data_IF_071717502388
#
_entry.id   IF_071717502388
#
_cell.length_a   1.000
_cell.length_b   1.000
_cell.length_c   1.000
_cell.angle_alpha   90.00
_cell.angle_beta   90.00
_cell.angle_gamma   90.00
#
_symmetry.space_group_name_H-M   'P 1'
#
loop_
_entity.id
_entity.type
_entity.pdbx_description
1 polymer ?
#
# COMPACT_ATOMS: atom_id res chain seq x y z
N UNK A 1 -49.10 29.34 56.65
CA UNK A 1 -48.28 28.05 56.59
C UNK A 1 -48.11 27.77 55.40
N UNK A 2 -46.68 27.95 54.79
CA UNK A 2 -47.01 26.98 53.37
C UNK A 2 -45.65 26.83 53.10
N UNK A 3 -45.02 26.00 53.09
CA UNK A 3 -43.47 25.30 52.56
C UNK A 3 -42.95 24.77 51.50
N UNK A 4 -42.95 25.55 50.76
CA UNK A 4 -42.42 25.32 49.01
C UNK A 4 -40.91 24.14 48.86
N UNK A 5 -41.00 23.01 49.13
CA UNK A 5 -40.30 22.14 48.13
C UNK A 5 -40.06 22.16 47.15
N UNK A 6 -38.54 22.30 46.90
CA UNK A 6 -38.01 22.39 45.67
C UNK A 6 -37.21 20.86 45.58
N UNK A 7 -37.60 20.22 44.52
CA UNK A 7 -37.11 18.93 44.23
C UNK A 7 -36.30 19.02 42.84
N UNK A 8 -34.60 19.33 43.33
CA UNK A 8 -33.77 19.29 42.12
C UNK A 8 -33.26 18.24 41.89
N UNK A 9 -33.79 17.69 40.28
CA UNK A 9 -33.12 16.58 39.93
C UNK A 9 -31.86 16.50 39.33
N UNK A 10 -31.23 15.92 39.97
CA UNK A 10 -29.53 15.91 39.32
C UNK A 10 -29.76 15.00 38.26
N UNK A 11 -29.37 15.35 37.17
CA UNK A 11 -29.58 14.31 35.62
C UNK A 11 -28.11 14.31 35.39
N UNK A 12 -27.34 12.45 35.77
CA UNK A 12 -26.10 12.31 35.90
C UNK A 12 -26.04 11.84 34.02
N UNK A 13 -25.15 12.36 33.54
CA UNK A 13 -24.62 11.89 32.19
C UNK A 13 -23.71 10.80 32.17
N UNK A 14 -23.92 9.91 32.18
CA UNK A 14 -23.00 8.46 32.17
C UNK A 14 -22.60 9.11 30.35
N UNK A 15 -21.05 9.24 30.37
CA UNK A 15 -20.45 9.40 29.70
C UNK A 15 -19.72 7.92 29.01
N UNK A 16 -20.61 7.08 28.26
CA UNK A 16 -19.61 6.03 28.05
C UNK A 16 -18.38 5.90 26.98
N UNK A 17 -17.10 6.09 27.54
CA UNK A 17 -15.96 6.17 27.12
C UNK A 17 -15.67 4.70 26.13
N UNK A 18 -15.83 4.85 25.19
CA UNK A 18 -15.84 3.88 24.06
C UNK A 18 -14.37 3.75 23.92
N UNK A 19 -13.82 3.05 24.56
CA UNK A 19 -11.87 3.42 24.28
C UNK A 19 -12.03 2.36 22.95
N UNK A 20 -11.66 2.43 21.92
CA UNK A 20 -11.17 2.55 20.47
C UNK A 20 -9.72 1.89 20.88
N UNK A 21 -9.48 0.65 21.50
CA UNK A 21 -8.46 -0.24 21.26
C UNK A 21 -8.28 -0.42 19.62
N UNK A 22 -7.09 0.70 19.06
CA UNK A 22 -6.48 0.33 18.37
C UNK A 22 -5.26 -0.50 18.63
N UNK A 23 -5.68 -1.95 17.62
CA UNK A 23 -5.24 -3.41 18.22
C UNK A 23 -3.58 -2.86 17.23
N UNK A 24 -2.52 -3.31 18.00
CA UNK A 24 -1.20 -2.60 17.83
C UNK A 24 -1.04 -3.38 16.52
N UNK A 25 -0.37 -2.62 15.99
CA UNK A 25 0.07 -3.55 14.68
C UNK A 25 1.04 -4.39 14.60
N UNK A 26 1.19 -5.99 13.77
CA UNK A 26 2.32 -6.49 14.73
C UNK A 26 3.41 -6.22 13.12
N UNK A 27 3.01 -5.16 12.42
CA UNK A 27 4.22 -5.15 11.39
C UNK A 27 4.92 -3.81 11.74
N UNK A 28 6.02 -4.32 12.72
CA UNK A 28 7.14 -3.70 13.38
C UNK A 28 7.83 -2.53 12.34
N UNK A 29 8.23 -2.87 11.27
CA UNK A 29 8.60 -1.43 9.66
C UNK A 29 7.38 -0.63 9.54
N UNK A 30 6.19 -0.43 9.85
CA UNK A 30 5.42 -0.05 9.61
C UNK A 30 4.73 0.14 8.04
N UNK A 31 5.12 -0.70 7.48
CA UNK A 31 4.84 -1.08 5.58
C UNK A 31 3.49 -1.25 5.66
N UNK A 32 2.83 -2.32 6.05
CA UNK A 32 1.77 -2.80 5.45
C UNK A 32 0.54 -1.56 6.27
N UNK A 33 -0.04 -1.70 4.67
CA UNK A 33 -1.37 -0.29 4.61
C UNK A 33 -1.79 -0.26 3.33
N UNK A 34 -2.57 0.42 3.08
CA UNK A 34 -3.31 1.57 1.64
C UNK A 34 -2.46 2.65 1.19
N UNK A 35 -1.91 2.24 0.34
CA UNK A 35 -1.07 3.43 -0.30
C UNK A 35 -1.61 4.08 -1.69
N UNK A 36 -1.38 5.07 -1.97
CA UNK A 36 -2.15 6.37 -2.67
C UNK A 36 -0.68 6.43 -3.74
N UNK A 37 -0.40 6.22 -4.86
CA UNK A 37 0.13 6.26 -5.91
C UNK A 37 0.63 6.59 -7.32
N UNK A 38 1.38 7.68 -7.32
CA UNK A 38 1.92 8.34 -8.65
C UNK A 38 2.95 7.97 -9.41
N UNK A 39 2.84 7.25 -10.97
CA UNK A 39 3.68 6.45 -11.50
C UNK A 39 3.95 6.83 -12.87
N UNK A 40 5.48 6.28 -13.31
CA UNK A 40 5.24 7.02 -14.71
C UNK A 40 5.91 5.21 -15.38
N UNK A 41 5.62 4.88 -16.01
CA UNK A 41 5.82 4.30 -17.25
C UNK A 41 6.38 4.41 -18.40
N UNK A 42 7.53 3.42 -18.72
CA UNK A 42 8.32 4.37 -19.69
C UNK A 42 7.56 3.53 -21.66
N UNK A 43 6.40 2.81 -21.43
CA UNK A 43 5.21 2.77 -22.62
C UNK A 43 4.34 3.66 -22.75
N UNK A 44 3.66 3.56 -21.04
CA UNK A 44 1.96 4.17 -20.86
C UNK A 44 2.10 5.78 -20.53
N UNK A 45 3.17 5.74 -20.30
CA UNK A 45 3.56 7.20 -19.51
C UNK A 45 2.70 7.40 -17.79
N UNK A 46 2.30 8.31 -17.79
CA UNK A 46 2.15 8.77 -16.14
C UNK A 46 1.17 8.39 -15.95
N UNK A 47 0.66 7.53 -14.82
CA UNK A 47 -0.59 6.84 -14.29
C UNK A 47 -0.60 7.12 -12.59
N UNK A 48 -2.17 6.59 -12.55
CA UNK A 48 -2.19 6.76 -11.23
C UNK A 48 -2.59 5.27 -10.68
N UNK A 49 -2.19 4.85 -9.35
CA UNK A 49 -2.72 3.91 -8.51
C UNK A 49 -3.00 3.48 -7.47
N UNK A 50 -3.38 2.41 -6.70
CA UNK A 50 -3.30 2.10 -5.66
C UNK A 50 -2.63 0.73 -4.98
N UNK A 51 -1.76 0.85 -4.07
CA UNK A 51 -1.37 -0.26 -3.88
C UNK A 51 -1.99 -0.44 -2.59
N UNK A 52 -1.65 -2.24 -2.30
CA UNK A 52 -2.18 -2.88 -0.97
C UNK A 52 -0.56 -3.55 -0.41
N UNK A 53 0.11 -3.34 0.43
CA UNK A 53 0.92 -3.81 1.21
C UNK A 53 0.24 -5.05 2.58
N UNK A 54 -0.08 -6.14 2.24
CA UNK A 54 -0.50 -6.81 3.76
C UNK A 54 0.68 -7.41 4.09
N UNK A 55 1.12 -7.57 5.78
CA UNK A 55 1.92 -8.46 6.45
C UNK A 55 1.93 -9.96 6.52
N UNK A 56 2.44 -10.77 5.49
CA UNK A 56 2.56 -12.16 5.98
C UNK A 56 3.35 -12.07 7.60
N UNK A 57 3.17 -12.17 8.52
CA UNK A 57 3.41 -11.84 10.02
C UNK A 57 3.97 -13.54 9.98
N UNK A 58 3.80 -14.76 9.45
CA UNK A 58 4.42 -15.67 10.14
C UNK A 58 5.63 -15.96 8.89
N UNK A 59 5.78 -15.47 7.70
CA UNK A 59 6.89 -15.49 7.01
C UNK A 59 8.01 -14.57 7.62
N UNK A 60 7.71 -13.42 8.13
CA UNK A 60 8.21 -12.00 8.91
C UNK A 60 9.34 -12.77 10.25
N UNK A 61 10.77 -11.86 9.96
CA UNK A 61 11.57 -12.29 11.19
C UNK A 61 11.98 -10.52 11.23
N UNK A 62 11.23 -9.82 12.41
CA UNK A 62 11.18 -9.02 12.71
C UNK A 62 13.22 -8.57 13.92
N UNK A 63 13.27 -9.52 14.10
CA UNK A 63 13.92 -9.89 15.02
C UNK A 63 15.43 -10.03 14.08
N UNK A 64 15.39 -9.50 12.89
CA UNK A 64 16.52 -9.80 11.70
C UNK A 64 15.91 -8.25 11.01
N UNK A 65 15.36 -7.56 11.57
CA UNK A 65 14.69 -6.62 10.68
C UNK A 65 14.31 -7.13 9.27
N UNK A 66 13.42 -8.16 9.01
CA UNK A 66 13.13 -8.79 7.75
C UNK A 66 11.26 -8.70 8.14
N UNK A 67 10.71 -8.18 6.77
CA UNK A 67 9.27 -8.57 6.78
C UNK A 67 9.10 -8.81 5.46
N UNK A 68 8.09 -9.47 5.12
CA UNK A 68 7.46 -10.47 4.38
C UNK A 68 6.49 -9.71 3.88
N UNK A 69 5.70 -9.71 2.58
CA UNK A 69 4.47 -8.98 2.41
C UNK A 69 3.61 -9.36 1.01
N UNK A 70 2.69 -9.43 1.13
CA UNK A 70 1.84 -9.67 -0.60
C UNK A 70 1.53 -8.33 -0.83
N UNK A 71 1.25 -8.11 -2.21
CA UNK A 71 1.37 -6.90 -2.84
C UNK A 71 0.07 -7.39 -3.53
N UNK A 72 -0.71 -5.78 -3.57
CA UNK A 72 -1.91 -5.94 -5.08
C UNK A 72 -1.91 -4.88 -5.12
N UNK A 73 -1.53 -4.08 -6.36
CA UNK A 73 -1.41 -3.02 -7.31
C UNK A 73 -2.96 -3.13 -7.83
N UNK A 74 -3.30 -2.01 -8.06
CA UNK A 74 -4.65 -1.81 -8.69
C UNK A 74 -4.43 -0.67 -9.94
N UNK A 75 -3.64 -0.05 -10.86
CA UNK A 75 -3.81 0.87 -11.72
C UNK A 75 -4.56 1.52 -12.65
N UNK A 76 -5.56 2.68 -12.55
CA UNK A 76 -6.32 3.54 -13.28
C UNK A 76 -7.20 3.03 -12.73
N UNK A 77 -8.67 3.76 -13.23
CA UNK A 77 -10.05 3.55 -12.57
C UNK A 77 -11.14 2.88 -13.52
N UNK A 78 -11.81 2.70 -12.65
CA UNK A 78 -13.49 1.73 -13.14
C UNK A 78 -13.00 0.64 -14.36
N UNK A 79 -13.68 0.70 -15.32
CA UNK A 79 -13.83 -0.96 -15.67
C UNK A 79 -12.54 -0.89 -16.37
N UNK A 80 -11.53 -0.19 -16.32
CA UNK A 80 -10.24 -0.15 -17.22
C UNK A 80 -8.94 -0.59 -16.16
N UNK A 81 -9.06 -0.35 -15.10
CA UNK A 81 -8.19 -0.93 -14.05
C UNK A 81 -7.82 -1.89 -13.93
N UNK A 82 -6.50 -1.91 -13.97
CA UNK A 82 -5.70 -3.14 -14.62
C UNK A 82 -5.03 -3.76 -12.44
N UNK A 83 -5.02 -4.76 -12.53
CA UNK A 83 -4.33 -5.61 -11.45
C UNK A 83 -3.81 -6.19 -11.54
N UNK A 84 -2.59 -6.15 -10.81
CA UNK A 84 -1.56 -6.87 -10.13
C UNK A 84 -1.27 -7.47 -9.30
N UNK A 85 -0.63 -8.73 -8.94
CA UNK A 85 -0.39 -9.23 -7.55
C UNK A 85 0.81 -9.94 -7.26
N UNK A 86 1.36 -9.69 -6.15
CA UNK A 86 3.18 -10.35 -6.16
C UNK A 86 3.41 -10.22 -4.40
N UNK A 87 4.41 -10.58 -4.29
CA UNK A 87 5.31 -10.70 -3.26
C UNK A 87 6.48 -9.32 -2.78
N UNK A 88 6.56 -9.14 -1.27
CA UNK A 88 7.52 -7.95 -1.12
C UNK A 88 8.62 -9.05 0.05
N UNK A 89 9.52 -8.52 -0.55
CA UNK A 89 10.72 -8.99 1.09
C UNK A 89 11.22 -7.55 1.48
N UNK A 90 11.57 -7.39 2.67
CA UNK A 90 11.75 -6.07 3.27
C UNK A 90 12.85 -6.18 4.28
N UNK A 91 13.63 -5.83 4.08
CA UNK A 91 14.98 -5.37 5.27
C UNK A 91 15.01 -3.88 5.57
N UNK A 92 14.46 -3.70 7.26
CA UNK A 92 13.81 -2.15 7.30
C UNK A 92 13.39 -1.37 6.38
N UNK A 93 14.20 -0.07 5.43
CA UNK A 93 13.41 0.58 4.65
C UNK A 93 13.81 -0.06 2.99
N UNK A 94 14.32 -0.96 3.14
CA UNK A 94 14.42 -1.16 1.85
C UNK A 94 14.03 -2.66 1.39
N UNK A 95 13.06 -2.25 0.01
CA UNK A 95 11.45 -3.48 -0.25
C UNK A 95 12.41 -3.96 -2.09
N UNK A 96 12.53 -5.43 -1.99
CA UNK A 96 12.51 -6.01 -3.01
C UNK A 96 10.90 -6.56 -3.40
N UNK A 97 10.78 -6.24 -4.53
CA UNK A 97 9.61 -6.39 -4.90
C UNK A 97 9.41 -7.10 -6.50
N UNK A 98 8.55 -8.09 -6.54
CA UNK A 98 7.74 -9.14 -7.81
C UNK A 98 6.41 -8.45 -7.62
N UNK A 99 5.68 -8.44 -8.79
CA UNK A 99 4.70 -8.07 -9.52
C UNK A 99 4.09 -8.78 -10.81
N UNK A 100 3.02 -9.07 -11.29
CA UNK A 100 2.19 -9.54 -12.09
C UNK A 100 1.10 -9.63 -12.48
N UNK A 101 0.32 -8.89 -13.61
CA UNK A 101 -0.66 -8.81 -14.09
C UNK A 101 -1.63 -9.85 -13.76
N UNK A 102 -2.83 -9.78 -13.29
CA UNK A 102 -3.89 -10.95 -13.01
C UNK A 102 -4.64 -10.90 -14.11
N UNK A 103 -4.35 -10.83 -15.12
CA UNK A 103 -5.21 -11.01 -16.60
C UNK A 103 -6.05 -11.97 -16.93
N UNK A 104 -6.89 -11.89 -17.62
CA UNK A 104 -7.71 -13.73 -17.75
C UNK A 104 -7.90 -13.87 -18.90
N UNK A 105 -7.05 -13.00 -19.96
CA UNK A 105 -6.38 -13.83 -21.11
C UNK A 105 -4.82 -14.29 -21.02
N UNK A 106 -4.49 -14.94 -22.14
CA UNK A 106 -2.81 -15.70 -21.93
C UNK A 106 -1.26 -14.31 -22.35
N UNK A 107 -2.20 -13.03 -22.82
CA UNK A 107 -1.60 -12.11 -23.19
C UNK A 107 -1.18 -11.57 -22.32
N UNK A 108 -2.34 -10.79 -21.67
CA UNK A 108 -2.18 -9.78 -20.33
C UNK A 108 -1.49 -10.67 -19.43
N UNK A 109 -1.23 -11.79 -18.92
CA UNK A 109 -0.56 -12.48 -17.71
C UNK A 109 1.21 -12.63 -17.99
N UNK A 110 1.19 -11.99 -19.71
CA UNK A 110 2.63 -12.17 -18.98
C UNK A 110 3.04 -10.44 -18.85
N UNK A 111 2.42 -9.73 -18.32
CA UNK A 111 3.60 -8.65 -17.66
C UNK A 111 3.58 -8.94 -15.89
N UNK A 112 5.16 -9.06 -15.89
CA UNK A 112 5.12 -9.05 -14.58
C UNK A 112 6.93 -8.26 -14.43
N UNK A 113 7.26 -8.06 -13.53
CA UNK A 113 8.15 -7.08 -13.04
C UNK A 113 9.06 -7.48 -11.88
N UNK A 114 10.07 -6.93 -11.66
CA UNK A 114 10.70 -7.14 -10.44
C UNK A 114 11.25 -5.34 -10.25
N UNK A 115 10.97 -5.06 -8.65
CA UNK A 115 11.64 -3.57 -8.56
C UNK A 115 12.13 -3.85 -7.05
N UNK A 116 12.59 -2.59 -7.05
CA UNK A 116 13.08 -2.55 -5.28
C UNK A 116 12.67 -0.72 -5.20
N UNK A 117 12.67 -1.00 -3.89
CA UNK A 117 11.54 0.51 -3.23
C UNK A 117 12.58 1.00 -1.90
N UNK A 118 12.44 2.08 -1.63
CA UNK A 118 12.83 3.10 -0.46
C UNK A 118 11.63 3.43 0.34
N UNK A 119 11.64 2.91 1.61
CA UNK A 119 10.37 3.45 2.59
C UNK A 119 10.75 4.53 3.40
N UNK A 120 10.23 6.01 3.42
CA UNK A 120 10.52 6.86 3.95
C UNK A 120 9.37 6.83 5.36
N UNK A 121 9.46 7.37 6.65
CA UNK A 121 8.96 7.69 7.60
C UNK A 121 9.14 9.07 7.98
N UNK A 122 8.40 10.22 7.09
CA UNK A 122 8.24 11.60 7.69
C UNK A 122 7.48 12.12 8.62
N UNK A 123 7.68 12.97 9.03
CA UNK A 123 6.68 13.48 10.47
C UNK A 123 6.49 14.87 10.27
N UNK A 124 5.20 15.46 10.10
CA UNK A 124 5.18 16.84 10.15
C UNK A 124 5.13 17.57 11.21
N UNK A 125 5.25 18.77 11.08
CA UNK A 125 5.01 19.80 12.34
C UNK A 125 4.14 19.56 13.24
N UNK A 126 3.48 18.90 13.35
CA UNK A 126 1.85 18.27 14.50
C UNK A 126 2.25 16.65 14.91
N UNK A 127 3.48 16.36 14.63
CA UNK A 127 3.88 15.19 15.29
C UNK A 127 3.21 13.98 14.33
N UNK A 128 2.67 14.20 13.42
CA UNK A 128 1.96 12.94 12.64
C UNK A 128 3.08 12.52 11.48
N UNK A 129 3.36 10.38 11.56
CA UNK A 129 4.42 10.63 10.76
C UNK A 129 3.12 10.05 9.33
N UNK A 130 3.87 9.97 8.18
CA UNK A 130 3.38 9.45 6.77
C UNK A 130 4.79 8.94 6.52
N UNK A 131 3.95 7.65 6.04
CA UNK A 131 4.72 6.73 5.62
C UNK A 131 4.37 6.65 3.61
N UNK A 132 5.92 6.74 3.44
CA UNK A 132 5.81 7.01 2.09
C UNK A 132 6.99 5.92 1.36
N UNK A 133 6.71 5.14 -0.01
CA UNK A 133 7.92 4.62 -0.38
C UNK A 133 7.95 5.21 -2.16
N UNK A 134 9.25 5.09 -2.25
CA UNK A 134 9.81 5.09 -3.86
C UNK A 134 9.96 3.83 -4.12
N UNK A 135 9.54 3.82 -5.57
CA UNK A 135 9.62 2.39 -5.99
C UNK A 135 9.86 2.55 -7.77
N UNK A 136 11.15 1.30 -7.89
CA UNK A 136 11.49 1.81 -9.23
C UNK A 136 11.39 0.18 -9.70
N UNK A 137 11.37 -0.07 -11.21
CA UNK A 137 10.80 -1.64 -11.75
C UNK A 137 11.37 -1.70 -12.70
N UNK A 138 11.59 -3.26 -13.79
CA UNK A 138 11.90 -3.71 -14.74
C UNK A 138 10.89 -4.21 -14.96
N UNK A 139 10.04 -4.29 -16.32
CA UNK A 139 9.47 -5.79 -16.87
C UNK A 139 9.87 -6.09 -18.02
N UNK A 140 10.33 -6.98 -17.86
CA UNK A 140 11.26 -7.71 -19.13
C UNK A 140 10.16 -8.14 -20.11
N UNK A 141 9.08 -8.90 -19.83
CA UNK A 141 7.91 -9.52 -21.18
C UNK A 141 6.76 -8.01 -21.81
N UNK A 142 6.84 -6.94 -20.41
CA UNK A 142 6.16 -6.41 -21.31
C UNK A 142 6.01 -5.84 -22.56
N UNK A 143 4.55 -6.20 -23.00
CA UNK A 143 3.90 -6.41 -24.26
C UNK A 143 4.75 -7.17 -25.67
N UNK A 144 5.76 -7.51 -25.08
CA UNK A 144 6.78 -8.11 -26.56
C UNK A 144 6.13 -9.40 -26.83
N UNK A 145 5.06 -9.94 -26.22
CA UNK A 145 3.98 -10.93 -27.10
C UNK A 145 2.69 -10.69 -27.96
N UNK A 146 2.64 -9.35 -27.95
CA UNK A 146 1.30 -8.55 -28.34
C UNK A 146 1.40 -8.31 -29.86
N UNK A 147 2.59 -7.84 -30.27
CA UNK A 147 2.43 -7.41 -31.72
C UNK A 147 3.62 -8.09 -32.56
N UNK A 148 4.60 -9.16 -31.90
CA UNK A 148 5.77 -9.97 -32.78
C UNK A 148 6.74 -9.30 -33.31
N UNK A 149 6.77 -7.67 -32.67
CA UNK A 149 7.84 -6.52 -33.33
C UNK A 149 8.70 -7.22 -32.67
N UNK A 150 9.91 -7.93 -33.54
CA UNK A 150 11.18 -8.19 -33.00
C UNK A 150 11.86 -6.39 -32.80
N UNK A 151 11.75 -5.73 -31.57
CA UNK A 151 12.56 -4.35 -31.12
C UNK A 151 11.66 -4.21 -29.96
N UNK A 152 10.59 -4.16 -29.39
CA UNK A 152 9.90 -3.77 -28.37
C UNK A 152 11.08 -4.12 -26.99
N UNK A 153 11.80 -3.03 -26.30
CA UNK A 153 12.13 -3.18 -25.38
C UNK A 153 11.72 -2.96 -23.73
N UNK A 154 12.22 -4.14 -22.95
CA UNK A 154 10.99 -4.29 -22.18
C UNK A 154 10.69 -2.96 -21.27
N UNK A 155 9.72 -3.16 -20.54
CA UNK A 155 9.14 -1.64 -19.61
C UNK A 155 9.75 -1.45 -18.17
N UNK A 156 10.29 -0.53 -18.24
CA UNK A 156 10.26 0.09 -16.65
C UNK A 156 9.30 0.99 -16.21
N UNK A 157 9.38 1.74 -15.14
CA UNK A 157 9.05 2.79 -14.32
C UNK A 157 9.67 3.39 -12.98
N UNK A 158 9.11 4.26 -12.48
CA UNK A 158 9.04 4.95 -10.65
C UNK A 158 7.77 5.03 -10.53
N UNK A 159 7.67 4.65 -9.21
CA UNK A 159 6.17 5.08 -8.43
C UNK A 159 6.91 5.81 -6.97
N UNK A 160 6.12 6.57 -7.11
CA UNK A 160 5.89 7.03 -5.11
C UNK A 160 4.41 6.83 -4.88
N UNK A 161 4.67 6.07 -3.66
CA UNK A 161 3.66 5.89 -3.26
C UNK A 161 3.22 6.26 -1.43
N UNK A 162 2.01 7.35 -1.51
CA UNK A 162 2.27 7.30 0.06
C UNK A 162 0.58 6.83 0.91
N UNK A 163 1.05 6.54 2.34
CA UNK A 163 0.22 5.57 2.79
C UNK A 163 -1.04 6.36 3.38
N UNK A 164 -2.22 6.10 3.06
CA UNK A 164 -2.74 6.38 3.53
C UNK A 164 -3.16 6.41 4.99
N UNK A 165 -3.52 7.72 5.54
CA UNK A 165 -3.30 8.06 7.38
C UNK A 165 -4.64 7.49 8.05
#
# INVERSE_FOLDING_TARGET
MKKIFVISILASAFFCQSTLSFAKSNDKLNIAGVYDCTGFDSHDGSYNGVVILTLDAKASDFSHNFGAYTLKLTEGHGSEATTFSGEVAAHGDELAIYFANNGKNTIDMIDHGVGIAHVTHDQNSEGKFTTSFHKLYYEPSYQRNQKGETGLTGGRGTEVCVKRG
#
